data_IF_917859052795
#
_entry.id   IF_917859052795
#
_cell.length_a   1.000
_cell.length_b   1.000
_cell.length_c   1.000
_cell.angle_alpha   90.00
_cell.angle_beta   90.00
_cell.angle_gamma   90.00
#
_symmetry.space_group_name_H-M   'P 1'
#
loop_
_entity.id
_entity.type
_entity.pdbx_description
1 polymer ?
#
# COMPACT_ATOMS: atom_id res chain seq x y z
N UNK A 1 4.12 6.47 -10.14
CA UNK A 1 4.76 5.75 -8.93
C UNK A 1 4.65 4.67 -8.40
N UNK A 2 5.60 3.84 -8.32
CA UNK A 2 5.52 2.45 -7.74
C UNK A 2 5.89 2.87 -5.99
N UNK A 3 5.38 2.18 -5.21
CA UNK A 3 5.67 2.24 -3.84
C UNK A 3 5.86 0.50 -3.38
N UNK A 4 7.01 -0.04 -3.09
CA UNK A 4 7.49 -1.13 -2.68
C UNK A 4 7.30 -0.96 -1.13
N UNK A 5 6.16 -1.46 -0.46
CA UNK A 5 6.43 -1.59 0.88
C UNK A 5 6.98 -2.91 1.68
N UNK A 6 7.82 -2.97 1.49
CA UNK A 6 8.94 -3.92 2.50
C UNK A 6 8.62 -4.05 4.28
N UNK A 7 8.57 -4.73 4.78
CA UNK A 7 8.27 -4.75 6.45
C UNK A 7 9.91 -4.47 6.90
N UNK A 8 10.14 -3.50 7.09
CA UNK A 8 11.30 -2.72 8.04
C UNK A 8 11.45 -2.90 9.03
N UNK A 9 10.38 -2.42 9.82
CA UNK A 9 10.49 -3.22 11.56
C UNK A 9 9.80 -3.97 12.08
N UNK A 10 9.68 -4.56 13.03
CA UNK A 10 9.15 -5.61 13.50
C UNK A 10 8.51 -5.66 14.71
N UNK A 11 7.02 -5.57 14.72
CA UNK A 11 6.57 -5.49 16.47
C UNK A 11 6.21 -6.63 16.86
N UNK A 12 7.50 -6.81 17.63
CA UNK A 12 6.84 -8.15 18.42
C UNK A 12 6.09 -8.26 18.94
N UNK A 13 5.77 -7.30 20.12
CA UNK A 13 4.86 -6.62 21.42
C UNK A 13 4.29 -5.46 20.95
N UNK A 14 3.48 -4.37 20.72
CA UNK A 14 2.91 -3.86 20.68
C UNK A 14 1.47 -2.98 21.25
N UNK A 15 1.14 -2.03 21.59
CA UNK A 15 -0.29 -1.25 21.24
C UNK A 15 -0.10 -0.68 20.82
N UNK A 16 -1.46 -0.04 19.65
CA UNK A 16 -1.64 1.25 19.39
C UNK A 16 -2.74 1.97 19.90
N UNK A 17 -2.50 3.39 20.27
CA UNK A 17 -3.45 4.11 21.22
C UNK A 17 -3.59 3.55 22.41
N UNK A 18 -2.45 3.14 23.04
CA UNK A 18 -2.70 2.62 24.80
C UNK A 18 -3.26 3.38 25.43
N UNK A 19 -4.18 2.85 26.33
CA UNK A 19 -4.70 4.26 27.25
C UNK A 19 -6.62 4.82 26.54
N UNK A 20 -6.15 4.18 25.69
CA UNK A 20 -7.88 5.27 24.91
C UNK A 20 -9.27 4.66 25.28
N UNK A 21 -9.98 6.19 25.13
CA UNK A 21 -11.38 5.84 25.62
C UNK A 21 -11.92 5.85 24.40
N UNK A 22 -12.73 4.68 24.28
CA UNK A 22 -13.17 4.38 23.50
C UNK A 22 -14.92 5.64 23.27
N UNK A 23 -14.92 5.98 22.59
CA UNK A 23 -16.09 7.19 22.51
C UNK A 23 -15.93 7.27 20.28
N UNK A 24 -17.57 6.97 20.12
CA UNK A 24 -17.79 7.31 18.73
C UNK A 24 -17.11 9.06 18.16
N UNK A 25 -17.50 9.49 19.01
CA UNK A 25 -17.03 11.09 18.64
C UNK A 25 -15.33 11.37 18.52
N UNK A 26 -15.03 10.15 18.93
CA UNK A 26 -12.80 10.66 18.60
C UNK A 26 -13.20 9.49 17.09
N UNK A 27 -11.83 9.61 16.71
CA UNK A 27 -11.57 9.34 15.38
C UNK A 27 -10.65 7.98 15.91
N UNK A 28 -10.60 7.05 15.30
CA UNK A 28 -10.39 5.60 15.67
C UNK A 28 -10.03 5.64 17.32
N UNK A 29 -10.74 5.61 17.75
CA UNK A 29 -10.61 5.60 19.55
C UNK A 29 -10.54 4.55 20.10
N UNK A 30 -9.94 3.60 19.80
CA UNK A 30 -9.62 2.08 20.12
C UNK A 30 -8.41 1.64 20.76
N UNK A 31 -7.79 1.06 21.70
CA UNK A 31 -6.63 0.56 21.61
C UNK A 31 -6.44 -0.87 20.56
N UNK A 32 -5.27 -1.15 20.00
CA UNK A 32 -5.02 -1.95 18.89
C UNK A 32 -3.83 -2.86 19.30
N UNK A 33 -3.99 -4.19 19.35
CA UNK A 33 -2.77 -4.49 19.27
C UNK A 33 -2.10 -4.68 17.92
N UNK A 34 -0.80 -4.87 17.90
CA UNK A 34 0.12 -4.71 16.97
C UNK A 34 0.89 -5.90 16.88
N UNK A 35 1.06 -6.77 17.53
CA UNK A 35 2.35 -8.21 17.51
C UNK A 35 1.84 -8.77 16.19
N UNK A 36 2.97 -9.14 15.80
CA UNK A 36 3.22 -9.86 14.44
C UNK A 36 3.53 -8.62 13.61
N UNK A 37 2.89 -7.33 13.20
CA UNK A 37 2.78 -6.96 12.26
C UNK A 37 4.25 -5.91 12.00
N UNK A 38 4.44 -5.65 10.47
CA UNK A 38 5.34 -4.85 10.11
C UNK A 38 5.01 -3.82 9.87
N UNK A 39 6.32 -2.48 9.96
CA UNK A 39 6.44 -1.18 9.68
C UNK A 39 6.96 -1.22 8.82
N UNK A 40 6.62 -0.33 7.61
CA UNK A 40 7.59 -0.28 6.43
C UNK A 40 8.16 1.19 6.54
N UNK A 41 9.11 1.03 5.50
CA UNK A 41 9.82 2.34 5.79
C UNK A 41 9.00 3.82 5.48
N UNK A 42 8.93 4.89 6.27
CA UNK A 42 8.45 6.08 6.00
C UNK A 42 8.59 6.85 4.74
N UNK A 43 9.46 6.82 4.02
CA UNK A 43 9.65 7.42 2.73
C UNK A 43 7.92 6.96 2.00
N UNK A 44 7.44 5.74 2.16
CA UNK A 44 6.52 5.11 0.94
C UNK A 44 5.28 6.10 1.80
N UNK A 45 4.92 6.80 2.83
CA UNK A 45 4.29 7.54 3.66
C UNK A 45 4.29 8.69 2.49
N UNK A 46 5.82 9.32 2.54
CA UNK A 46 6.40 10.84 1.95
C UNK A 46 6.03 10.65 0.53
N UNK A 47 7.10 10.14 -0.18
CA UNK A 47 6.51 9.75 -1.22
C UNK A 47 5.42 9.81 -2.03
N UNK A 48 4.87 9.03 -1.78
CA UNK A 48 2.98 8.07 -2.02
C UNK A 48 2.15 9.41 -1.56
N UNK A 49 2.21 9.95 -0.95
CA UNK A 49 1.61 11.87 -0.34
C UNK A 49 2.00 12.91 -1.16
N UNK A 50 3.26 12.65 -1.79
CA UNK A 50 4.01 13.66 -3.03
C UNK A 50 3.45 13.59 -3.78
N UNK A 51 3.40 12.22 -4.17
CA UNK A 51 2.84 11.68 -5.34
C UNK A 51 1.20 12.45 -6.27
N UNK A 52 0.44 12.10 -4.95
CA UNK A 52 -1.15 12.05 -4.85
C UNK A 52 -1.39 13.30 -5.20
N UNK A 53 -0.35 14.23 -4.25
CA UNK A 53 -0.47 15.98 -4.67
C UNK A 53 -0.13 16.87 -5.91
N UNK A 54 0.70 15.72 -6.59
CA UNK A 54 1.04 16.54 -7.69
C UNK A 54 -0.19 15.38 -8.72
N UNK A 55 -0.87 14.75 -8.36
CA UNK A 55 -1.59 13.88 -9.33
C UNK A 55 -1.22 12.79 -10.49
N UNK A 56 0.08 12.36 -9.41
CA UNK A 56 0.63 10.68 -10.27
C UNK A 56 -0.14 9.78 -9.55
N UNK A 57 -0.51 8.98 -10.53
CA UNK A 57 -0.64 7.51 -10.26
C UNK A 57 0.44 7.23 -9.09
N UNK A 58 -0.71 5.98 -8.59
CA UNK A 58 0.31 5.21 -7.27
C UNK A 58 -0.06 3.61 -7.97
N UNK A 59 0.76 2.94 -7.80
CA UNK A 59 0.90 1.26 -7.67
C UNK A 59 1.45 1.05 -6.57
N UNK A 60 0.83 0.64 -5.42
CA UNK A 60 1.88 -0.05 -4.26
C UNK A 60 1.43 -1.43 -4.07
N UNK A 61 2.65 -2.39 -3.77
CA UNK A 61 3.13 -3.94 -3.73
C UNK A 61 3.40 -4.06 -2.25
N UNK A 62 2.54 -4.90 -1.45
CA UNK A 62 2.80 -4.54 -0.47
C UNK A 62 2.85 -6.13 0.52
N UNK A 63 3.84 -5.97 1.48
CA UNK A 63 4.42 -7.56 1.84
C UNK A 63 3.19 -7.61 2.94
N UNK A 64 2.85 -8.59 3.10
CA UNK A 64 1.44 -9.33 4.19
C UNK A 64 1.92 -8.77 5.48
N UNK A 65 1.40 -8.75 6.39
CA UNK A 65 1.12 -8.56 7.78
C UNK A 65 1.49 -7.23 7.76
N UNK A 66 1.74 -6.11 6.82
CA UNK A 66 2.26 -4.89 7.06
C UNK A 66 1.13 -3.79 8.19
N UNK A 67 1.56 -3.50 9.06
CA UNK A 67 0.98 -2.20 9.63
C UNK A 67 0.01 -1.09 8.62
N UNK A 68 -1.23 -1.39 7.97
CA UNK A 68 -1.89 -0.72 7.35
C UNK A 68 -2.02 1.06 8.04
N UNK A 69 -1.24 1.98 7.50
CA UNK A 69 -1.79 4.07 7.42
C UNK A 69 -1.36 4.23 6.67
N UNK A 70 -1.97 5.94 6.46
CA UNK A 70 -1.72 6.71 5.86
C UNK A 70 -2.14 6.09 3.77
N UNK A 71 -1.21 6.28 3.38
CA UNK A 71 -0.97 6.09 1.68
C UNK A 71 -1.14 4.40 1.31
N UNK A 72 -0.67 3.89 2.20
CA UNK A 72 -0.86 2.58 2.40
C UNK A 72 -2.93 1.84 2.64
N UNK A 73 -3.51 2.65 2.65
CA UNK A 73 -5.04 2.25 2.89
C UNK A 73 -5.49 2.76 1.40
N UNK A 74 -6.37 1.88 1.04
CA UNK A 74 -7.24 1.59 -0.31
C UNK A 74 -7.44 2.87 -0.56
N UNK A 75 -7.49 4.04 -1.91
CA UNK A 75 -8.12 4.80 -2.55
C UNK A 75 -7.87 4.72 -3.50
N UNK A 76 -9.40 5.63 -4.10
CA UNK A 76 -9.46 5.76 -5.66
C UNK A 76 -8.43 5.84 -6.21
N UNK A 77 -7.25 6.68 -5.91
CA UNK A 77 -5.63 7.11 -6.96
C UNK A 77 -4.61 6.28 -6.44
N UNK A 78 -5.18 5.28 -6.11
CA UNK A 78 -4.11 4.38 -5.24
C UNK A 78 -4.80 2.71 -5.97
N UNK A 79 -3.72 2.14 -6.76
CA UNK A 79 -3.61 0.98 -7.42
C UNK A 79 -2.90 -0.06 -6.35
N UNK A 80 -3.42 -0.64 -5.62
CA UNK A 80 -3.09 -1.89 -4.67
C UNK A 80 -2.87 -3.15 -5.68
N UNK A 81 -1.90 -3.76 -5.51
CA UNK A 81 -1.52 -5.36 -5.86
C UNK A 81 -2.02 -6.34 -4.58
N UNK A 82 -2.06 -7.46 -5.10
CA UNK A 82 -2.05 -8.45 -4.19
C UNK A 82 -0.90 -8.84 -3.34
N UNK A 83 -1.53 -8.50 -1.72
CA UNK A 83 -0.58 -8.59 -0.81
C UNK A 83 0.85 -10.24 -0.90
N UNK A 84 1.84 -9.85 -0.99
CA UNK A 84 2.95 -11.28 -1.18
C UNK A 84 3.97 -11.50 0.15
N UNK A 85 4.27 -12.59 0.10
CA UNK A 85 5.12 -13.21 1.47
C UNK A 85 6.53 -13.46 0.95
N UNK A 86 7.06 -13.15 2.09
CA UNK A 86 9.23 -13.21 1.90
C UNK A 86 9.22 -14.05 2.58
N UNK A 87 8.10 -15.15 3.64
CA UNK A 87 8.22 -16.66 4.31
C UNK A 87 9.39 -17.48 3.18
N UNK A 88 9.35 -17.83 2.28
CA UNK A 88 10.24 -18.50 1.23
C UNK A 88 9.96 -18.27 -0.13
N UNK A 89 11.29 -18.64 -0.65
CA UNK A 89 11.62 -18.34 -1.70
C UNK A 89 10.42 -18.61 -3.34
N UNK A 90 10.01 -19.91 -2.55
CA UNK A 90 8.81 -20.16 -3.99
C UNK A 90 7.73 -19.34 -3.86
N UNK A 91 7.25 -18.76 -2.71
CA UNK A 91 6.22 -17.74 -2.88
C UNK A 91 6.47 -16.51 -3.33
N UNK A 92 7.74 -15.96 -3.16
CA UNK A 92 8.37 -15.03 -3.51
C UNK A 92 8.47 -15.09 -4.88
N UNK A 93 9.06 -16.10 -5.68
CA UNK A 93 9.16 -16.40 -7.12
C UNK A 93 8.06 -16.36 -7.39
N UNK A 94 7.11 -16.96 -7.10
CA UNK A 94 5.28 -17.35 -8.02
C UNK A 94 4.84 -15.90 -7.82
N UNK A 95 4.96 -14.87 -7.07
CA UNK A 95 4.15 -13.51 -6.69
C UNK A 95 4.88 -13.19 -8.32
N UNK A 96 6.32 -12.62 -8.14
CA UNK A 96 6.82 -12.02 -9.40
C UNK A 96 6.40 -12.20 -10.36
N UNK A 97 6.28 -13.67 -10.43
CA UNK A 97 5.98 -14.35 -12.10
C UNK A 97 4.98 -14.81 -12.44
N UNK A 98 3.87 -14.67 -11.41
CA UNK A 98 2.58 -15.04 -12.14
C UNK A 98 1.51 -14.19 -11.44
N UNK A 99 1.37 -13.42 -10.72
CA UNK A 99 0.72 -12.04 -10.08
C UNK A 99 0.78 -10.95 -10.56
N UNK A 100 1.76 -10.74 -10.38
CA UNK A 100 2.52 -9.18 -10.39
C UNK A 100 2.55 -8.44 -11.43
N UNK A 101 3.03 -9.20 -12.64
CA UNK A 101 2.74 -9.32 -14.07
C UNK A 101 1.83 -8.85 -14.60
N UNK A 102 0.33 -9.63 -14.39
CA UNK A 102 -1.06 -9.55 -14.56
C UNK A 102 -1.41 -8.19 -13.92
N UNK A 103 -1.40 -8.37 -13.12
CA UNK A 103 -1.80 -6.70 -11.54
C UNK A 103 -1.32 -5.66 -12.51
N UNK A 104 0.26 -5.58 -12.95
CA UNK A 104 0.93 -4.62 -13.08
C UNK A 104 0.05 -4.07 -14.60
N UNK A 105 0.00 -5.30 -15.36
CA UNK A 105 -0.66 -4.71 -16.84
C UNK A 105 -1.78 -4.33 -16.79
N UNK A 106 -2.49 -4.83 -15.51
CA UNK A 106 -3.79 -4.01 -15.25
C UNK A 106 -4.02 -2.17 -15.01
N UNK A 107 -2.81 -2.36 -14.21
CA UNK A 107 -2.16 -0.71 -13.76
C UNK A 107 -1.89 0.16 -15.10
N UNK A 108 -1.17 -0.45 -15.97
CA UNK A 108 -0.63 0.32 -16.86
C UNK A 108 -1.99 0.50 -18.14
N UNK A 109 -2.79 0.02 -18.05
CA UNK A 109 -4.01 0.20 -19.10
C UNK A 109 -4.82 1.53 -18.73
N UNK A 110 -4.70 1.69 -17.08
CA UNK A 110 -5.75 2.75 -16.40
C UNK A 110 -4.44 3.92 -16.37
N UNK A 111 -3.24 3.72 -16.69
CA UNK A 111 -2.16 5.01 -16.99
C UNK A 111 -2.63 5.56 -18.78
N UNK A 112 -2.82 4.49 -19.31
CA UNK A 112 -2.53 4.71 -20.90
C UNK A 112 -4.03 5.72 -20.99
N UNK A 113 -5.19 4.97 -20.47
CA UNK A 113 -6.37 5.79 -20.22
C UNK A 113 -6.22 7.42 -19.86
N UNK A 114 -5.79 7.50 -18.66
CA UNK A 114 -5.62 8.42 -18.08
C UNK A 114 -4.72 9.34 -19.27
N UNK A 115 -3.92 9.23 -19.67
CA UNK A 115 -3.07 9.68 -20.49
C UNK A 115 -2.98 9.65 -21.97
N UNK A 116 -4.09 9.06 -22.40
CA UNK A 116 -4.85 9.37 -23.92
C UNK A 116 -5.93 10.32 -23.45
N UNK A 117 -6.37 10.61 -22.54
CA UNK A 117 -7.16 11.43 -22.34
C UNK A 117 -6.91 13.15 -21.51
N UNK A 118 -5.61 12.87 -21.19
CA UNK A 118 -4.90 14.61 -21.12
C UNK A 118 -4.46 14.52 -22.67
N UNK A 119 -4.05 13.95 -22.99
CA UNK A 119 -3.45 14.34 -24.72
C UNK A 119 -4.39 14.91 -25.81
N UNK A 120 -5.83 14.67 -25.59
CA UNK A 120 -7.04 14.72 -26.16
C UNK A 120 -7.08 13.50 -27.15
N UNK A 121 -6.20 12.70 -27.11
CA UNK A 121 -6.73 11.43 -28.13
C UNK A 121 -7.28 10.38 -27.44
N UNK A 122 -8.37 10.29 -28.25
CA UNK A 122 -10.00 9.65 -27.69
C UNK A 122 -9.73 8.18 -28.44
N UNK A 123 -9.43 6.92 -28.07
CA UNK A 123 -9.61 5.80 -28.43
C UNK A 123 -10.63 5.19 -28.15
#
# INVERSE_FOLDING_TARGET
MVILAFGHTYIKSGVLKKGAIQDKKFFESDEQPLDGKWITSSFCQIEGAMAISNNIPILIIKQKNLRIDGILKDDKKIVSVSDFSLENKTQIDSFFEQILEKEIYCWKKSLEEIFNTIEGNIV
#
